data_IF_564472735314
#
_entry.id   IF_564472735314
#
_cell.length_a   1.000
_cell.length_b   1.000
_cell.length_c   1.000
_cell.angle_alpha   90.00
_cell.angle_beta   90.00
_cell.angle_gamma   90.00
#
_symmetry.space_group_name_H-M   'P 1'
#
loop_
_entity.id
_entity.type
_entity.pdbx_description
1 polymer ?
#
# COMPACT_ATOMS: atom_id res chain seq x y z
N UNK A 1 -4.82 -4.13 9.22
CA UNK A 1 -5.61 -2.93 8.94
C UNK A 1 -7.08 -3.60 9.34
N UNK A 2 -8.16 -3.83 9.95
CA UNK A 2 -9.54 -3.59 10.19
C UNK A 2 -10.37 -3.00 9.43
N UNK A 3 -11.37 -3.86 8.83
CA UNK A 3 -12.33 -3.60 7.60
C UNK A 3 -13.71 -4.18 8.13
N UNK A 4 -14.68 -3.84 8.34
CA UNK A 4 -15.77 -4.42 8.85
C UNK A 4 -16.75 -4.20 7.55
N UNK A 5 -16.89 -5.69 7.22
CA UNK A 5 -17.70 -5.53 6.02
C UNK A 5 -19.37 -5.50 6.12
N UNK A 6 -20.17 -5.15 5.30
CA UNK A 6 -21.06 -4.55 5.63
C UNK A 6 -22.46 -5.40 6.06
N UNK A 7 -21.93 -6.54 5.89
CA UNK A 7 -22.88 -7.54 5.44
C UNK A 7 -23.08 -8.64 7.08
N UNK A 8 -23.56 -8.64 8.52
CA UNK A 8 -23.48 -9.76 9.56
C UNK A 8 -22.93 -9.74 10.57
N UNK A 9 -21.98 -8.19 10.22
CA UNK A 9 -21.05 -7.91 11.47
C UNK A 9 -19.74 -9.17 11.35
N UNK A 10 -19.08 -9.26 10.54
CA UNK A 10 -18.09 -9.89 10.13
C UNK A 10 -17.07 -8.64 9.81
N UNK A 11 -16.15 -8.67 10.48
CA UNK A 11 -14.28 -8.06 10.03
C UNK A 11 -14.01 -8.78 9.39
N UNK A 12 -13.13 -7.94 8.38
CA UNK A 12 -11.83 -8.48 7.39
C UNK A 12 -10.80 -7.83 8.31
N UNK A 13 -9.56 -8.74 8.20
CA UNK A 13 -8.28 -8.19 8.65
C UNK A 13 -7.03 -8.39 7.88
N UNK A 14 -6.52 -7.56 7.31
CA UNK A 14 -5.39 -7.90 6.10
C UNK A 14 -4.10 -7.65 7.36
N UNK A 15 -3.22 -8.46 6.86
CA UNK A 15 -2.03 -8.57 7.99
C UNK A 15 -0.86 -9.05 6.59
N UNK A 16 0.18 -7.71 6.93
CA UNK A 16 1.48 -8.68 6.24
C UNK A 16 2.91 -9.21 7.49
N UNK A 17 3.15 -10.61 7.21
CA UNK A 17 3.65 -11.31 7.84
C UNK A 17 5.55 -11.53 7.13
N UNK A 18 6.33 -11.28 7.86
CA UNK A 18 7.46 -11.70 7.15
C UNK A 18 7.91 -13.01 7.82
N UNK A 19 8.72 -13.99 6.71
CA UNK A 19 8.66 -15.63 7.28
C UNK A 19 8.79 -16.20 5.76
N UNK A 20 9.44 -17.35 6.16
CA UNK A 20 9.27 -18.28 5.14
C UNK A 20 7.39 -18.84 4.93
N UNK A 21 7.69 -19.90 3.99
CA UNK A 21 6.16 -20.59 3.33
C UNK A 21 5.95 -21.66 4.83
N UNK A 22 6.52 -22.19 5.53
CA UNK A 22 6.78 -22.99 6.47
C UNK A 22 5.95 -21.97 7.83
N UNK A 23 6.59 -21.21 7.85
CA UNK A 23 6.19 -19.73 8.94
C UNK A 23 4.74 -19.62 8.31
N UNK A 24 4.36 -19.17 7.37
CA UNK A 24 2.88 -18.73 6.59
C UNK A 24 2.02 -20.08 7.45
N UNK A 25 2.70 -20.63 6.81
CA UNK A 25 1.71 -22.36 6.79
C UNK A 25 1.07 -22.48 8.77
N UNK A 26 2.29 -22.60 9.45
CA UNK A 26 2.12 -22.15 10.89
C UNK A 26 0.96 -21.60 11.49
N UNK A 27 1.50 -19.88 10.78
CA UNK A 27 0.20 -19.15 11.44
C UNK A 27 -0.89 -19.13 10.81
N UNK A 28 -1.06 -19.49 9.41
CA UNK A 28 -2.21 -20.25 8.81
C UNK A 28 -3.29 -21.07 9.99
N UNK A 29 -2.74 -22.25 10.17
CA UNK A 29 -3.31 -22.91 11.10
C UNK A 29 -3.77 -22.53 12.00
N UNK A 30 -2.75 -21.72 12.88
CA UNK A 30 -2.70 -21.41 14.08
C UNK A 30 -4.20 -20.32 14.32
N UNK A 31 -4.24 -19.20 13.38
CA UNK A 31 -5.14 -18.42 13.36
C UNK A 31 -6.96 -19.55 12.80
N UNK A 32 -6.80 -20.12 12.00
CA UNK A 32 -7.98 -20.84 11.93
C UNK A 32 -8.31 -21.62 13.19
N UNK A 33 -7.72 -21.49 14.58
CA UNK A 33 -7.51 -22.85 15.00
C UNK A 33 -8.59 -21.58 16.38
N UNK A 34 -8.39 -20.47 16.43
CA UNK A 34 -9.56 -19.19 16.62
C UNK A 34 -11.00 -19.41 16.60
N UNK A 35 -11.73 -19.14 17.46
CA UNK A 35 -13.17 -19.34 17.29
C UNK A 35 -13.80 -18.34 17.09
N UNK A 36 -13.30 -16.76 16.96
CA UNK A 36 -13.71 -15.53 16.09
C UNK A 36 -13.24 -15.92 14.78
N UNK A 37 -12.31 -16.65 13.99
CA UNK A 37 -12.01 -16.56 12.95
C UNK A 37 -12.77 -17.63 12.03
N UNK A 38 -13.47 -17.15 10.93
CA UNK A 38 -13.98 -17.25 10.01
C UNK A 38 -13.79 -18.57 8.52
N UNK A 39 -11.88 -17.89 8.27
CA UNK A 39 -11.19 -18.26 7.70
C UNK A 39 -10.07 -17.32 7.41
N UNK A 40 -9.01 -17.92 6.80
CA UNK A 40 -7.81 -17.00 6.76
C UNK A 40 -7.51 -17.21 5.02
N UNK A 41 -7.26 -16.56 4.32
CA UNK A 41 -6.48 -16.77 2.86
C UNK A 41 -5.05 -15.98 3.35
N UNK A 42 -4.33 -16.76 2.38
CA UNK A 42 -2.84 -16.16 1.78
C UNK A 42 -3.73 -15.77 0.40
N UNK A 43 -2.93 -14.44 0.47
CA UNK A 43 -2.74 -13.69 -0.46
C UNK A 43 -1.44 -13.68 -1.21
N UNK A 44 -0.03 -14.70 -1.00
CA UNK A 44 0.67 -14.63 -1.43
C UNK A 44 0.85 -14.74 -3.04
N UNK A 45 0.58 -15.75 -2.96
CA UNK A 45 0.50 -16.55 -4.87
C UNK A 45 -1.24 -15.96 -5.12
N UNK A 46 -2.10 -15.22 -4.88
CA UNK A 46 -3.14 -14.92 -5.46
C UNK A 46 -3.22 -13.88 -5.93
N UNK A 47 -3.85 -13.79 -7.77
CA UNK A 47 -4.19 -12.72 -8.09
C UNK A 47 -4.78 -11.68 -7.18
N UNK A 48 -4.36 -10.72 -6.37
CA UNK A 48 -4.82 -9.72 -5.82
C UNK A 48 -4.98 -8.14 -6.24
N UNK A 49 -5.92 -7.35 -5.77
CA UNK A 49 -5.82 -5.70 -5.73
C UNK A 49 -5.39 -5.73 -4.56
N UNK A 50 -3.97 -4.79 -3.99
CA UNK A 50 -3.76 -4.58 -2.58
C UNK A 50 -3.60 -2.68 -3.27
N UNK A 51 -3.46 -2.10 -2.12
CA UNK A 51 -3.81 -0.66 -1.64
C UNK A 51 -3.44 -0.23 -0.48
N UNK A 52 -2.80 0.73 -0.21
CA UNK A 52 -2.38 1.77 0.80
C UNK A 52 -2.63 2.87 1.17
N UNK A 53 -3.21 3.38 1.78
CA UNK A 53 -3.40 5.00 2.06
C UNK A 53 -1.95 5.70 2.80
N UNK A 54 -1.13 6.52 2.09
CA UNK A 54 -0.44 7.68 2.86
C UNK A 54 -0.47 8.76 3.01
N UNK A 55 -1.08 9.48 4.54
CA UNK A 55 -0.42 10.93 4.50
C UNK A 55 1.14 10.92 4.59
N UNK A 56 1.58 11.73 3.75
CA UNK A 56 2.92 12.62 3.85
C UNK A 56 3.11 14.57 4.02
N UNK A 57 3.87 14.73 5.47
CA UNK A 57 3.55 15.77 4.77
C UNK A 57 5.06 16.66 4.97
N UNK A 58 5.53 17.01 3.67
CA UNK A 58 7.10 17.58 3.07
C UNK A 58 7.08 19.19 3.37
N UNK A 59 8.31 19.39 3.81
CA UNK A 59 8.70 20.81 3.82
C UNK A 59 8.68 21.34 2.35
N UNK A 60 8.01 22.75 2.09
CA UNK A 60 7.88 23.26 0.80
C UNK A 60 8.19 24.51 0.86
N UNK A 61 9.10 24.95 0.41
CA UNK A 61 9.97 26.53 0.25
C UNK A 61 8.97 27.21 -0.99
N UNK A 62 9.20 28.41 -0.80
CA UNK A 62 8.73 28.93 -2.29
C UNK A 62 9.24 28.56 -3.81
N UNK A 63 10.78 28.39 -3.55
CA UNK A 63 11.47 27.67 -4.72
C UNK A 63 11.90 26.57 -4.78
N UNK A 64 10.74 25.44 -4.04
CA UNK A 64 10.90 23.97 -4.26
C UNK A 64 9.43 23.70 -4.37
N UNK A 65 8.67 24.70 -4.43
CA UNK A 65 7.56 24.59 -4.23
C UNK A 65 6.34 23.76 -5.51
N UNK A 66 6.97 24.49 -6.62
CA UNK A 66 6.55 24.10 -8.20
C UNK A 66 7.06 22.37 -8.14
N UNK A 67 8.45 22.16 -8.38
CA UNK A 67 9.17 20.95 -8.12
C UNK A 67 8.12 19.54 -7.32
N UNK A 68 8.00 20.36 -6.07
CA UNK A 68 6.80 19.44 -5.25
C UNK A 68 5.69 18.96 -5.87
N UNK A 69 5.06 20.03 -6.58
CA UNK A 69 3.50 20.12 -7.07
C UNK A 69 3.65 18.99 -8.64
N UNK A 70 4.97 19.03 -9.09
CA UNK A 70 5.06 18.27 -10.29
C UNK A 70 5.35 17.12 -10.13
N UNK A 71 5.83 16.50 -8.89
CA UNK A 71 6.40 15.12 -8.39
C UNK A 71 4.09 14.97 -8.14
N UNK A 72 4.12 15.47 -7.12
CA UNK A 72 2.09 14.77 -7.09
C UNK A 72 1.60 15.32 -8.30
N UNK A 73 1.85 15.47 -9.19
CA UNK A 73 0.49 15.49 -10.45
C UNK A 73 1.24 14.54 -11.40
N UNK A 74 2.36 13.81 -11.02
CA UNK A 74 3.15 12.77 -11.86
C UNK A 74 2.43 11.21 -10.94
N UNK A 75 2.01 11.40 -9.77
CA UNK A 75 2.10 10.33 -8.59
C UNK A 75 0.54 10.37 -8.39
N UNK A 76 0.01 11.14 -9.68
CA UNK A 76 -1.69 11.41 -8.94
C UNK A 76 -1.85 11.49 -7.43
N UNK A 77 -0.86 12.18 -6.77
CA UNK A 77 -1.19 12.20 -5.61
C UNK A 77 -2.30 13.80 -4.86
N UNK A 78 -2.67 13.91 -3.89
CA UNK A 78 -3.72 15.12 -3.88
C UNK A 78 -2.75 15.71 -3.06
N UNK A 79 -2.82 17.39 -2.90
CA UNK A 79 -2.76 17.97 -1.82
C UNK A 79 -3.85 18.57 -0.75
N UNK A 80 -3.94 18.14 0.34
CA UNK A 80 -5.00 17.86 1.29
C UNK A 80 -4.69 18.75 2.11
N UNK A 81 -3.52 19.91 2.57
CA UNK A 81 -3.03 20.97 3.38
C UNK A 81 -1.92 21.74 2.52
N UNK A 82 -2.01 22.97 2.81
CA UNK A 82 -1.05 23.69 2.08
C UNK A 82 -0.59 24.94 3.65
N UNK A 83 0.10 25.18 3.53
CA UNK A 83 1.04 26.28 4.73
C UNK A 83 1.96 26.89 3.99
N UNK A 84 2.43 28.05 4.23
CA UNK A 84 3.93 28.32 3.79
C UNK A 84 4.73 27.81 3.70
N UNK A 85 4.87 26.76 4.92
CA UNK A 85 6.44 26.06 4.65
C UNK A 85 6.15 24.38 4.16
N UNK A 86 4.68 23.92 4.31
CA UNK A 86 4.64 22.42 4.19
C UNK A 86 3.87 22.36 3.42
N UNK A 87 3.89 21.22 2.45
CA UNK A 87 2.46 20.76 2.23
C UNK A 87 1.73 19.50 2.70
N UNK A 88 0.49 19.19 3.37
CA UNK A 88 0.21 17.66 3.43
C UNK A 88 -0.32 17.20 1.80
N UNK A 89 0.13 15.93 1.58
CA UNK A 89 -0.45 14.93 0.50
C UNK A 89 -0.80 13.96 0.79
N UNK A 90 -1.93 13.55 0.38
CA UNK A 90 -2.31 12.04 0.01
C UNK A 90 -2.44 11.30 -0.82
N UNK A 91 -1.90 10.19 -0.78
CA UNK A 91 -1.78 9.15 -1.80
C UNK A 91 -2.24 7.76 -1.98
N UNK A 92 -2.77 7.13 -2.60
CA UNK A 92 -3.29 5.52 -2.90
C UNK A 92 -2.72 5.13 -3.47
N UNK A 93 -2.10 4.10 -3.82
CA UNK A 93 -2.01 3.08 -4.42
C UNK A 93 -1.00 2.22 -3.92
N UNK A 94 -0.29 0.86 -4.88
CA UNK A 94 0.05 -0.27 -4.41
C UNK A 94 1.34 0.60 -3.30
N UNK A 95 2.13 -0.58 -2.47
CA UNK A 95 3.14 -0.28 -1.83
C UNK A 95 4.40 0.11 -2.58
N UNK A 96 4.49 0.04 -3.67
CA UNK A 96 6.00 0.50 -4.53
C UNK A 96 5.32 1.85 -4.86
N UNK A 97 4.03 2.04 -5.47
CA UNK A 97 4.08 3.50 -5.53
C UNK A 97 4.41 4.70 -4.20
N UNK A 98 4.15 3.83 -3.49
CA UNK A 98 4.15 4.87 -2.08
C UNK A 98 5.20 5.10 -1.76
N UNK A 99 6.41 3.82 -1.66
CA UNK A 99 7.88 3.87 -1.82
C UNK A 99 8.37 4.97 -2.31
N UNK A 100 8.24 4.42 -3.83
CA UNK A 100 9.06 5.74 -4.87
C UNK A 100 8.26 7.01 -4.98
N UNK A 101 7.18 7.58 -4.45
CA UNK A 101 6.74 8.97 -3.88
C UNK A 101 7.84 9.49 -2.77
N UNK A 102 7.79 8.48 -1.87
CA UNK A 102 8.89 8.90 -0.21
C UNK A 102 10.15 9.32 -0.73
N UNK A 103 10.92 8.15 -1.50
CA UNK A 103 12.02 8.52 -2.17
C UNK A 103 12.18 9.78 -2.65
N UNK A 104 11.48 9.86 -3.87
CA UNK A 104 11.46 11.47 -4.82
C UNK A 104 11.32 12.81 -3.45
N UNK A 105 10.33 12.46 -3.11
CA UNK A 105 10.11 13.66 -1.75
C UNK A 105 11.02 13.76 -0.65
N UNK A 106 12.24 12.90 -0.16
CA UNK A 106 12.91 12.95 0.86
C UNK A 106 13.93 14.07 0.44
N UNK A 107 14.70 14.54 -0.81
CA UNK A 107 15.22 15.79 -0.85
C UNK A 107 14.69 16.93 -0.26
N UNK A 108 13.48 17.26 -0.12
CA UNK A 108 12.87 18.11 0.33
C UNK A 108 12.86 18.06 1.75
N UNK A 109 12.65 17.07 2.26
CA UNK A 109 12.31 17.24 3.54
C UNK A 109 11.12 17.14 4.11
N UNK A 110 11.08 15.52 4.32
CA UNK A 110 9.42 14.70 4.98
C UNK A 110 9.96 14.96 6.27
N UNK A 111 8.48 15.57 6.82
CA UNK A 111 8.21 16.13 8.30
C UNK A 111 7.82 15.28 9.11
N UNK A 112 6.28 14.70 8.46
CA UNK A 112 5.48 13.61 9.03
C UNK A 112 5.29 12.35 7.79
N UNK A 113 5.16 11.43 8.50
CA UNK A 113 4.42 10.53 7.48
C UNK A 113 3.22 9.53 8.05
N UNK A 114 1.88 9.26 7.92
CA UNK A 114 1.30 8.33 8.50
C UNK A 114 1.09 7.06 7.50
N UNK A 115 0.71 6.10 7.73
CA UNK A 115 0.68 4.89 6.32
C UNK A 115 -0.76 4.00 7.32
N UNK A 116 -1.67 3.57 6.74
CA UNK A 116 -2.83 2.55 7.03
C UNK A 116 -2.19 0.94 7.03
N UNK A 117 -0.69 0.63 6.03
CA UNK A 117 -0.55 -0.83 5.82
C UNK A 117 -1.78 -0.88 4.48
N UNK A 118 -1.12 -2.36 4.22
CA UNK A 118 -1.94 -2.84 2.88
C UNK A 118 -3.43 -3.41 3.44
N UNK A 119 -4.09 -3.07 2.45
CA UNK A 119 -5.35 -4.23 2.39
C UNK A 119 -5.83 -4.96 1.23
N UNK A 120 -5.83 -5.92 1.18
CA UNK A 120 -6.05 -6.97 -0.05
C UNK A 120 -7.58 -7.21 -0.25
N UNK A 121 -7.69 -7.10 -2.06
CA UNK A 121 -9.17 -7.85 -2.30
C UNK A 121 -8.85 -8.99 -3.25
N UNK A 122 -9.06 -10.18 -3.28
CA UNK A 122 -8.93 -11.45 -4.58
C UNK A 122 -9.60 -10.63 -5.84
N UNK A 123 -8.92 -10.68 -6.45
CA UNK A 123 -9.44 -10.40 -8.38
C UNK A 123 -10.32 -11.07 -8.80
N UNK A 124 -11.85 -10.80 -9.16
CA UNK A 124 -12.41 -11.41 -9.80
C UNK A 124 -12.15 -11.75 -11.04
N UNK A 125 -11.44 -11.31 -11.73
CA UNK A 125 -10.74 -11.58 -13.03
C UNK A 125 -9.52 -12.60 -13.27
N UNK A 126 -8.89 -12.51 -11.98
CA UNK A 126 -7.82 -13.91 -12.18
C UNK A 126 -6.35 -13.45 -12.43
N UNK A 127 -6.71 -12.41 -13.12
CA UNK A 127 -5.10 -11.93 -13.63
C UNK A 127 -4.13 -11.58 -12.80
N UNK A 128 -3.07 -12.44 -12.56
CA UNK A 128 -2.24 -11.48 -11.43
C UNK A 128 -1.04 -10.67 -12.25
N UNK A 129 -1.25 -10.05 -11.85
CA UNK A 129 0.06 -8.73 -12.43
C UNK A 129 1.53 -8.64 -11.95
N UNK A 130 1.39 -9.65 -11.02
CA UNK A 130 3.14 -9.98 -10.40
C UNK A 130 3.61 -10.75 -11.64
N UNK A 131 2.95 -11.74 -11.66
CA UNK A 131 3.04 -12.88 -12.52
C UNK A 131 3.49 -12.03 -14.32
N UNK A 132 2.90 -10.85 -14.24
CA UNK A 132 3.42 -10.14 -15.76
C UNK A 132 4.32 -9.45 -15.67
N UNK A 133 4.39 -8.98 -14.94
CA UNK A 133 5.90 -8.18 -14.35
C UNK A 133 6.94 -9.20 -14.43
N UNK A 134 6.91 -10.03 -14.08
CA UNK A 134 8.42 -11.73 -14.05
C UNK A 134 8.34 -11.64 -15.87
N UNK A 135 7.48 -12.27 -16.58
CA UNK A 135 7.38 -12.36 -17.45
C UNK A 135 7.90 -11.04 -18.77
N UNK A 136 7.81 -10.01 -18.12
CA UNK A 136 8.16 -8.78 -19.00
C UNK A 136 9.91 -8.30 -18.75
N UNK A 137 10.43 -8.99 -17.68
CA UNK A 137 11.88 -9.11 -17.66
C UNK A 137 12.90 -10.37 -18.83
N UNK A 138 12.15 -11.40 -18.89
CA UNK A 138 12.82 -12.42 -19.80
C UNK A 138 13.33 -12.13 -21.37
N UNK A 139 12.86 -10.62 -21.55
CA UNK A 139 12.62 -10.47 -23.06
C UNK A 139 14.11 -9.43 -23.43
N UNK A 140 14.82 -9.50 -22.75
CA UNK A 140 15.98 -8.79 -23.27
C UNK A 140 16.96 -9.79 -23.61
N UNK A 141 17.15 -10.43 -24.80
CA UNK A 141 18.44 -11.09 -25.35
C UNK A 141 18.64 -10.50 -25.94
#
# INVERSE_FOLDING_TARGET
MCIRDRSKGISRLTMVVEGDDETLQQMTKQLNKLFNVLGVVDFTNLAAVERELMLLKVSSKEDTRSNILDIVQIFRAKVVDVSDMALTLEVVGDPGKLVALEKLLEPYGILEIARTGKVALKRSSGVNTEMLKINNYSLEI
#
